data_IF_408256036538
#
_entry.id   IF_408256036538
#
_cell.length_a   1.000
_cell.length_b   1.000
_cell.length_c   1.000
_cell.angle_alpha   90.00
_cell.angle_beta   90.00
_cell.angle_gamma   90.00
#
_symmetry.space_group_name_H-M   'P 1'
#
loop_
_entity.id
_entity.type
_entity.pdbx_description
1 polymer ?
#
# COMPACT_ATOMS: atom_id res chain seq x y z
N UNK A 1 8.00 8.22 -2.75
CA UNK A 1 7.91 7.41 -1.49
C UNK A 1 8.79 8.67 -0.29
N UNK A 2 10.09 8.30 -0.60
CA UNK A 2 10.53 9.31 0.66
C UNK A 2 10.70 10.55 0.35
N UNK A 3 10.98 11.30 -0.63
CA UNK A 3 10.19 12.38 -1.27
C UNK A 3 8.77 12.61 -0.53
N UNK A 4 7.89 12.28 -0.31
CA UNK A 4 6.81 12.47 0.12
C UNK A 4 6.69 12.21 1.59
N UNK A 5 7.23 11.41 2.76
CA UNK A 5 7.88 11.08 3.66
C UNK A 5 8.49 11.70 4.54
N UNK A 6 9.92 12.18 3.90
CA UNK A 6 10.90 12.91 4.30
C UNK A 6 11.91 11.76 5.20
N UNK A 7 11.72 10.35 5.06
CA UNK A 7 11.86 9.55 6.27
C UNK A 7 12.28 8.04 5.16
N UNK A 8 12.83 7.54 5.50
CA UNK A 8 13.56 5.69 5.23
C UNK A 8 11.94 5.24 5.22
N UNK A 9 11.52 4.88 3.95
CA UNK A 9 10.03 4.02 3.67
C UNK A 9 11.39 2.65 2.68
N UNK A 10 10.03 2.13 3.98
CA UNK A 10 10.12 0.07 3.31
C UNK A 10 8.83 -0.29 2.61
N UNK A 11 8.90 -0.14 1.67
CA UNK A 11 7.60 -0.70 0.98
C UNK A 11 7.31 -2.34 1.27
N UNK A 12 6.13 -2.11 1.59
CA UNK A 12 5.62 -3.77 1.70
C UNK A 12 4.92 -4.42 0.54
N UNK A 13 4.64 -5.79 0.21
CA UNK A 13 3.79 -6.12 -0.79
C UNK A 13 3.59 -7.73 0.03
N UNK A 14 1.81 -7.74 -0.04
CA UNK A 14 1.12 -8.62 0.84
C UNK A 14 1.63 -9.96 -0.77
N UNK A 15 1.58 -11.41 -0.26
CA UNK A 15 1.53 -12.67 -1.05
C UNK A 15 -0.33 -12.62 -1.84
N UNK A 16 -1.42 -11.81 -1.95
CA UNK A 16 -2.91 -11.73 -2.06
C UNK A 16 -2.43 -10.87 -3.62
N UNK A 17 -1.57 -9.36 -2.86
CA UNK A 17 -1.64 -8.26 -3.91
C UNK A 17 -0.77 -8.85 -5.39
N UNK A 18 0.71 -9.68 -4.49
CA UNK A 18 1.28 -9.79 -5.87
C UNK A 18 0.73 -10.98 -6.59
N UNK A 19 0.23 -11.98 -6.07
CA UNK A 19 -1.18 -12.72 -7.26
C UNK A 19 -1.78 -12.28 -7.68
N UNK A 20 -2.80 -11.47 -7.24
CA UNK A 20 -3.14 -10.35 -8.35
C UNK A 20 -2.52 -10.15 -9.50
N UNK A 21 -1.90 -9.35 -8.92
CA UNK A 21 -0.30 -8.17 -10.25
C UNK A 21 -0.22 -9.85 -11.49
N UNK A 22 0.16 -11.15 -10.90
CA UNK A 22 -0.24 -12.01 -11.77
C UNK A 22 -1.20 -12.23 -12.22
N UNK A 23 -1.91 -12.48 -12.09
CA UNK A 23 -3.13 -12.97 -12.58
C UNK A 23 -3.86 -11.75 -13.56
N UNK A 24 -3.01 -10.74 -13.24
CA UNK A 24 -3.61 -9.11 -14.86
C UNK A 24 -2.97 -9.60 -16.12
N UNK A 25 -1.71 -11.02 -15.98
CA UNK A 25 -1.02 -11.23 -17.29
C UNK A 25 -0.02 -10.27 -17.93
N UNK A 26 0.30 -10.69 -18.71
CA UNK A 26 2.04 -10.19 -19.81
C UNK A 26 1.37 -8.61 -19.82
N UNK A 27 0.60 -7.72 -20.08
CA UNK A 27 0.58 -6.80 -19.98
C UNK A 27 1.18 -5.57 -18.53
N UNK A 28 0.99 -6.92 -17.53
CA UNK A 28 1.89 -6.01 -16.11
C UNK A 28 2.68 -6.41 -15.36
N UNK A 29 3.47 -7.24 -17.01
CA UNK A 29 5.03 -7.75 -16.36
C UNK A 29 5.96 -6.64 -15.47
N UNK A 30 6.37 -5.19 -15.99
CA UNK A 30 6.76 -4.67 -15.38
C UNK A 30 6.73 -4.27 -14.37
N UNK A 31 5.40 -4.08 -13.91
CA UNK A 31 4.61 -3.72 -12.72
C UNK A 31 5.08 -5.21 -11.46
N UNK A 32 4.76 -6.44 -12.27
CA UNK A 32 5.65 -7.61 -11.39
C UNK A 32 6.71 -7.73 -11.26
N UNK A 33 7.46 -7.28 -12.15
CA UNK A 33 9.01 -7.02 -11.76
C UNK A 33 9.42 -6.32 -10.52
N UNK A 34 8.44 -5.44 -10.64
CA UNK A 34 9.07 -3.90 -10.00
C UNK A 34 8.67 -4.32 -8.53
N UNK A 35 7.61 -5.19 -8.08
CA UNK A 35 6.62 -5.99 -7.34
C UNK A 35 7.46 -6.74 -6.62
N UNK A 36 8.58 -7.42 -7.01
CA UNK A 36 9.47 -8.78 -6.91
C UNK A 36 10.83 -7.82 -6.44
N UNK A 37 11.27 -6.46 -6.49
CA UNK A 37 12.37 -6.01 -6.15
C UNK A 37 12.58 -6.03 -4.87
N UNK A 38 13.82 -6.71 -4.47
CA UNK A 38 14.44 -7.02 -2.94
C UNK A 38 14.36 -5.17 -1.99
N UNK A 39 14.38 -4.53 -2.40
CA UNK A 39 13.59 -3.59 -1.84
C UNK A 39 12.57 -3.46 -1.27
N UNK A 40 11.37 -4.84 -1.79
CA UNK A 40 10.59 -4.80 -0.94
C UNK A 40 10.06 -5.75 0.05
N UNK A 41 9.38 -5.73 1.01
CA UNK A 41 9.23 -6.05 2.33
C UNK A 41 8.83 -7.21 1.75
N UNK A 42 8.31 -8.87 1.72
CA UNK A 42 7.37 -9.54 1.43
C UNK A 42 6.60 -9.71 2.49
N UNK A 43 4.96 -9.60 2.60
CA UNK A 43 4.27 -9.62 3.65
C UNK A 43 3.88 -11.09 3.68
N UNK A 44 3.77 -12.36 4.34
CA UNK A 44 2.68 -13.49 4.43
C UNK A 44 1.70 -13.25 4.69
N UNK A 45 0.55 -13.59 3.67
CA UNK A 45 -0.66 -14.10 4.11
C UNK A 45 -0.96 -15.02 4.62
N UNK A 46 -2.33 -14.67 5.45
CA UNK A 46 -2.73 -16.60 6.18
C UNK A 46 -4.50 -16.71 6.15
N UNK A 47 -4.83 -16.08 5.18
CA UNK A 47 -5.85 -16.78 4.46
C UNK A 47 -6.46 -17.00 3.17
N UNK A 48 -6.88 -17.86 2.86
CA UNK A 48 -7.54 -18.29 1.66
C UNK A 48 -7.55 -17.13 0.69
N UNK A 49 -7.69 -17.74 -0.73
CA UNK A 49 -8.37 -16.74 -1.70
C UNK A 49 -6.98 -15.86 -1.78
N UNK A 50 -6.65 -14.35 -2.84
CA UNK A 50 -6.04 -13.52 -3.27
C UNK A 50 -7.04 -11.92 -3.16
N UNK A 51 -7.75 -12.07 -2.65
CA UNK A 51 -8.50 -10.68 -2.33
C UNK A 51 -7.68 -9.53 -1.47
N UNK A 52 -7.18 -8.90 -2.51
CA UNK A 52 -6.07 -7.75 -1.96
C UNK A 52 -6.56 -6.66 -0.73
N UNK A 53 -7.94 -6.25 -1.31
CA UNK A 53 -8.36 -4.72 -0.32
C UNK A 53 -8.72 -5.29 1.10
N UNK A 54 -9.59 -6.98 1.25
CA UNK A 54 -9.71 -7.40 2.34
C UNK A 54 -8.44 -7.75 3.15
N UNK A 55 -7.61 -8.37 2.84
CA UNK A 55 -6.55 -8.65 3.48
C UNK A 55 -5.61 -7.00 4.32
N UNK A 56 -6.15 -6.29 2.76
CA UNK A 56 -5.22 -4.69 3.44
C UNK A 56 -6.06 -4.34 4.91
N UNK A 57 -6.72 -4.07 4.46
CA UNK A 57 -8.35 -3.68 5.58
C UNK A 57 -7.74 -4.59 6.69
N UNK A 58 -8.21 -6.05 7.15
CA UNK A 58 -7.72 -6.29 7.90
C UNK A 58 -6.44 -6.45 8.81
N UNK A 59 -5.58 -6.29 7.50
CA UNK A 59 -4.06 -6.58 8.40
C UNK A 59 -3.71 -4.66 9.28
N UNK A 60 -4.05 -3.78 8.98
CA UNK A 60 -3.93 -2.39 9.23
C UNK A 60 -5.22 -2.22 10.20
N UNK A 61 -6.16 -2.68 10.18
CA UNK A 61 -7.20 -3.39 11.51
C UNK A 61 -6.22 -3.33 13.07
N UNK A 62 -5.76 -4.66 12.28
CA UNK A 62 -4.88 -5.57 13.63
C UNK A 62 -3.34 -4.66 13.83
N UNK A 63 -3.25 -4.22 12.84
CA UNK A 63 -2.08 -3.60 13.06
C UNK A 63 -1.74 -2.38 12.85
N UNK A 64 -1.76 -1.27 13.44
CA UNK A 64 -1.97 0.25 13.32
C UNK A 64 -0.37 0.91 12.54
N UNK A 65 1.09 -0.13 12.01
CA UNK A 65 1.91 0.41 12.22
C UNK A 65 1.97 0.24 10.25
N UNK A 66 1.24 0.40 9.65
CA UNK A 66 1.45 0.45 8.31
C UNK A 66 0.79 1.91 7.50
N UNK A 67 1.49 2.50 6.58
CA UNK A 67 0.88 3.46 5.67
C UNK A 67 0.07 2.62 4.43
N UNK A 68 -1.27 2.50 4.19
CA UNK A 68 -1.50 2.10 2.78
C UNK A 68 -1.33 2.69 1.68
N UNK A 69 -0.86 2.28 0.51
CA UNK A 69 -0.60 2.47 -0.53
C UNK A 69 -1.47 2.69 -1.18
N UNK A 70 -2.60 3.65 -1.91
CA UNK A 70 -3.30 2.48 -3.39
C UNK A 70 -4.31 4.20 -3.97
N UNK A 71 -4.30 3.68 -4.92
CA UNK A 71 -5.11 4.32 -5.77
C UNK A 71 -6.75 4.16 -6.01
N UNK A 72 -7.24 2.79 -5.26
CA UNK A 72 -8.65 2.19 -5.31
C UNK A 72 -9.60 3.35 -4.58
N UNK A 73 -10.80 3.56 -5.26
CA UNK A 73 -11.53 4.63 -4.17
C UNK A 73 -12.36 3.64 -3.46
N UNK A 74 -12.82 2.61 -3.56
CA UNK A 74 -13.14 1.91 -2.36
C UNK A 74 -12.37 1.79 -1.40
N UNK A 75 -11.36 0.95 -1.72
CA UNK A 75 -10.12 0.68 -0.62
C UNK A 75 -9.88 1.81 0.02
N UNK A 76 -9.53 3.40 -0.27
CA UNK A 76 -9.54 4.30 0.18
C UNK A 76 -10.98 4.58 1.35
N UNK A 77 -11.77 4.45 0.61
CA UNK A 77 -13.10 4.85 1.59
C UNK A 77 -12.93 4.08 3.13
N UNK A 78 -13.00 2.46 2.77
CA UNK A 78 -12.76 1.56 3.71
C UNK A 78 -11.66 1.58 5.39
N UNK A 79 -10.35 1.95 4.51
CA UNK A 79 -9.38 2.44 4.68
C UNK A 79 -9.59 3.80 5.77
N UNK A 80 -10.51 4.89 5.69
CA UNK A 80 -10.79 5.96 6.25
C UNK A 80 -11.49 6.04 7.07
N UNK A 81 -12.12 4.67 7.59
CA UNK A 81 -12.58 4.34 8.80
C UNK A 81 -12.06 3.82 9.89
N UNK A 82 -10.66 3.45 9.58
CA UNK A 82 -10.23 2.71 10.18
C UNK A 82 -8.90 3.71 10.86
N UNK A 83 -9.09 4.65 11.97
CA UNK A 83 -8.74 5.30 12.44
C UNK A 83 -7.12 5.44 13.05
N UNK A 84 -6.25 6.35 13.12
CA UNK A 84 -4.70 6.05 12.92
C UNK A 84 -3.89 5.38 12.03
N UNK A 85 -4.46 4.97 10.84
CA UNK A 85 -3.96 4.58 9.35
C UNK A 85 -3.77 5.35 8.53
N UNK A 86 -2.43 5.82 8.28
CA UNK A 86 -2.54 7.25 6.53
C UNK A 86 -2.56 6.13 5.69
N UNK A 87 -2.80 7.08 4.49
CA UNK A 87 -2.98 6.97 3.18
C UNK A 87 -2.38 7.67 2.00
N UNK A 88 -1.52 6.73 1.33
CA UNK A 88 -0.55 7.41 0.21
C UNK A 88 -1.25 6.90 -1.31
N UNK A 89 -0.94 8.19 -2.03
CA UNK A 89 -2.28 7.76 -3.37
C UNK A 89 -0.94 8.78 -4.03
N UNK A 90 -1.79 8.42 -5.52
CA UNK A 90 -0.78 9.31 -6.81
C UNK A 90 -2.09 10.63 -6.79
N UNK A 91 -1.04 11.44 -7.05
CA UNK A 91 -1.68 12.79 -7.85
C UNK A 91 -0.44 13.90 -8.14
N UNK A 92 -1.05 14.34 -9.83
CA UNK A 92 -0.45 15.02 -10.29
C UNK A 92 0.95 14.70 -10.54
N UNK A 93 1.53 13.77 -10.61
CA UNK A 93 2.32 12.48 -10.30
C UNK A 93 3.59 12.75 -9.36
N UNK A 94 2.78 13.25 -8.49
CA UNK A 94 3.38 12.93 -6.98
C UNK A 94 3.07 12.31 -5.93
N UNK A 95 3.42 11.78 -5.14
CA UNK A 95 2.80 10.95 -3.67
C UNK A 95 2.36 11.84 -2.90
N UNK A 96 1.29 11.92 -3.02
CA UNK A 96 0.32 12.52 -1.85
C UNK A 96 -0.13 12.25 -0.42
N UNK A 97 -0.21 12.56 0.94
CA UNK A 97 -0.36 11.34 1.78
C UNK A 97 -1.41 12.01 2.62
N UNK A 98 -2.48 11.45 2.55
CA UNK A 98 -3.49 11.84 3.78
C UNK A 98 -3.77 11.33 5.25
N UNK A 99 -4.20 11.83 6.36
CA UNK A 99 -3.83 11.23 8.24
C UNK A 99 -2.84 11.35 8.70
N UNK A 100 -1.72 11.90 7.97
CA UNK A 100 -0.38 11.93 8.64
C UNK A 100 -0.25 13.40 9.44
N UNK A 101 -0.18 13.22 11.24
CA UNK A 101 -0.53 14.43 11.99
C UNK A 101 0.83 15.38 11.18
N UNK A 102 1.88 15.37 10.98
CA UNK A 102 3.22 16.01 10.38
C UNK A 102 3.00 16.59 8.90
N UNK A 103 1.94 15.97 8.13
CA UNK A 103 2.21 15.90 6.79
C UNK A 103 3.38 16.39 6.30
N UNK A 104 4.16 15.37 6.35
CA UNK A 104 5.92 15.18 6.10
C UNK A 104 6.60 16.22 6.08
N UNK A 105 6.70 17.47 6.77
CA UNK A 105 7.40 18.47 6.84
C UNK A 105 8.16 19.44 6.12
N UNK A 106 8.44 20.52 6.33
CA UNK A 106 8.39 21.47 7.07
C UNK A 106 7.59 22.61 6.54
N UNK A 107 7.25 23.48 7.33
CA UNK A 107 6.82 24.68 7.08
C UNK A 107 7.26 25.15 5.73
#
# INVERSE_FOLDING_TARGET
MMDCLYAKCIPCITDCVLAEIEKLGSKYRVALRVARDPRFERLTCTHGGTYADDCLVQRVTSHKCYIVATCDRELRRRIRQIPGVPLMYIVNRKYAIERLPDQGAPT
#
